data_IF_672270111287
#
_entry.id   IF_672270111287
#
_cell.length_a   1.000
_cell.length_b   1.000
_cell.length_c   1.000
_cell.angle_alpha   90.00
_cell.angle_beta   90.00
_cell.angle_gamma   90.00
#
_symmetry.space_group_name_H-M   'P 1'
#
loop_
_entity.id
_entity.type
_entity.pdbx_description
1 polymer ?
#
# COMPACT_ATOMS: atom_id res chain seq x y z
N UNK A 1 3.29 7.82 0.03
CA UNK A 1 3.05 7.19 0.63
C UNK A 1 3.80 5.67 0.21
N UNK A 2 4.20 4.63 1.16
CA UNK A 2 4.75 3.90 0.32
C UNK A 2 4.25 2.59 1.53
N UNK A 3 4.64 1.50 1.04
CA UNK A 3 4.39 0.08 1.65
C UNK A 3 5.55 -0.78 1.65
N UNK A 4 5.84 -1.24 1.89
CA UNK A 4 6.70 -2.69 2.06
C UNK A 4 5.86 -4.06 2.13
N UNK A 5 6.65 -4.51 1.23
CA UNK A 5 6.53 -6.25 0.72
C UNK A 5 6.89 -7.03 0.69
N UNK A 6 6.97 -8.05 1.91
CA UNK A 6 7.25 -8.93 2.69
C UNK A 6 7.69 -10.55 1.55
N UNK A 7 7.44 -11.13 1.09
CA UNK A 7 7.24 -12.37 0.33
C UNK A 7 8.20 -13.51 1.10
N UNK A 8 7.61 -14.92 1.76
CA UNK A 8 8.15 -15.79 2.37
C UNK A 8 7.46 -16.99 1.65
N UNK A 9 8.17 -17.73 0.85
CA UNK A 9 7.30 -18.50 0.30
C UNK A 9 5.78 -18.70 -0.09
N UNK A 10 5.04 -19.28 0.32
CA UNK A 10 3.43 -18.51 0.19
C UNK A 10 3.07 -17.75 0.59
N UNK A 11 4.04 -17.32 1.52
CA UNK A 11 3.11 -16.21 2.88
C UNK A 11 3.46 -14.68 2.11
N UNK A 12 2.45 -13.98 2.34
CA UNK A 12 2.91 -12.81 1.58
C UNK A 12 2.31 -11.48 2.54
N UNK A 13 3.27 -10.50 3.21
CA UNK A 13 2.95 -9.66 4.05
C UNK A 13 3.03 -8.40 4.14
N UNK A 14 2.07 -7.56 4.25
CA UNK A 14 2.67 -5.99 3.75
C UNK A 14 2.44 -5.28 5.28
N UNK A 15 3.76 -4.19 5.50
CA UNK A 15 3.87 -3.19 6.48
C UNK A 15 3.94 -1.64 6.44
N UNK A 16 3.62 -1.08 6.96
CA UNK A 16 3.29 0.39 6.63
C UNK A 16 1.95 0.57 7.06
N UNK A 17 1.39 1.44 6.38
CA UNK A 17 2.05 2.40 5.57
C UNK A 17 3.54 3.65 5.86
N UNK A 18 4.46 3.77 4.85
CA UNK A 18 5.31 4.60 5.38
C UNK A 18 5.12 6.06 4.91
N UNK A 19 6.07 6.99 5.14
CA UNK A 19 5.95 8.53 5.05
C UNK A 19 7.18 8.50 3.76
N UNK A 20 7.89 7.38 3.37
CA UNK A 20 9.09 7.74 2.75
C UNK A 20 9.86 6.41 2.38
N UNK A 21 10.46 6.07 1.55
CA UNK A 21 11.40 4.84 1.18
C UNK A 21 12.04 4.27 2.18
N UNK A 22 13.07 5.60 2.59
CA UNK A 22 13.85 5.02 4.00
C UNK A 22 13.69 4.60 5.02
N UNK A 23 11.74 5.20 5.61
CA UNK A 23 11.57 4.24 6.90
C UNK A 23 10.83 2.98 6.25
N UNK A 24 10.42 2.53 5.19
CA UNK A 24 10.04 1.26 4.65
C UNK A 24 11.26 0.83 4.98
N UNK A 25 12.51 0.89 4.12
CA UNK A 25 13.95 0.16 4.80
C UNK A 25 14.09 -0.16 6.20
N UNK A 26 14.58 1.04 7.02
CA UNK A 26 14.82 1.17 8.34
C UNK A 26 14.24 0.14 9.25
N UNK A 27 12.69 -0.15 8.80
CA UNK A 27 11.92 -1.43 9.26
C UNK A 27 12.36 -2.69 8.56
N UNK A 28 12.96 -2.87 7.32
CA UNK A 28 13.09 -4.18 6.88
C UNK A 28 13.60 -5.24 7.45
N UNK A 29 14.80 -4.69 8.15
CA UNK A 29 16.11 -5.49 9.04
C UNK A 29 15.17 -6.56 10.32
N UNK A 30 13.85 -5.64 11.29
CA UNK A 30 13.22 -5.78 12.28
C UNK A 30 12.29 -6.85 11.29
N UNK A 31 11.39 -6.60 10.65
CA UNK A 31 10.51 -7.51 9.72
C UNK A 31 10.72 -8.36 9.41
N UNK A 32 12.63 -8.98 8.66
CA UNK A 32 12.97 -10.06 8.37
C UNK A 32 13.42 -10.59 9.45
N UNK A 33 13.88 -10.55 11.04
CA UNK A 33 13.82 -11.50 12.03
C UNK A 33 12.96 -12.40 12.01
N UNK A 34 11.65 -12.12 11.40
CA UNK A 34 10.41 -12.98 11.92
C UNK A 34 10.29 -13.99 10.63
N UNK A 35 11.05 -13.87 9.50
CA UNK A 35 10.77 -14.51 8.23
C UNK A 35 12.18 -15.53 8.10
N UNK A 36 12.03 -16.35 7.09
CA UNK A 36 12.89 -17.32 6.69
C UNK A 36 14.05 -16.15 6.39
N UNK A 37 15.73 -16.56 6.10
CA UNK A 37 16.69 -15.54 5.57
C UNK A 37 16.31 -15.56 3.60
N UNK A 38 15.39 -16.74 3.34
CA UNK A 38 15.74 -16.48 1.63
C UNK A 38 14.36 -15.91 1.71
N UNK A 39 13.44 -15.35 2.59
CA UNK A 39 12.54 -13.82 1.77
C UNK A 39 12.86 -12.98 1.14
N UNK A 40 12.16 -12.26 0.18
CA UNK A 40 11.90 -11.71 -0.63
C UNK A 40 11.29 -10.27 -0.21
N UNK A 41 11.56 -9.27 -0.37
CA UNK A 41 11.30 -7.89 -0.26
C UNK A 41 10.65 -6.82 -1.39
N UNK A 42 10.08 -5.81 -1.12
CA UNK A 42 9.93 -4.86 -2.01
C UNK A 42 9.38 -3.95 -1.34
N UNK A 43 9.92 -2.49 -1.86
CA UNK A 43 8.95 -1.29 -1.28
C UNK A 43 8.07 -0.49 -2.92
N UNK A 44 7.09 -0.43 -2.55
CA UNK A 44 6.00 0.51 -3.36
C UNK A 44 5.50 1.60 -3.23
N UNK A 45 5.70 2.05 -3.89
CA UNK A 45 4.97 3.85 -3.91
C UNK A 45 3.49 4.03 -4.15
N UNK A 46 3.04 3.91 -3.13
CA UNK A 46 1.32 4.25 -2.89
C UNK A 46 0.90 5.38 -3.34
N UNK A 47 0.10 5.89 -3.99
CA UNK A 47 -0.67 7.06 -4.54
C UNK A 47 -1.35 7.85 -3.32
N UNK A 48 -0.68 8.83 -2.66
CA UNK A 48 -1.72 9.29 -1.63
C UNK A 48 -3.02 9.94 -1.97
N UNK A 49 -3.84 8.99 -1.11
CA UNK A 49 -5.46 9.63 -1.05
C UNK A 49 -4.98 11.13 -1.37
N UNK A 50 -4.78 11.87 -2.28
CA UNK A 50 -5.23 13.53 -1.94
C UNK A 50 -6.64 13.67 -1.80
N UNK A 51 -7.02 13.50 -0.39
CA UNK A 51 -8.08 14.13 0.47
C UNK A 51 -9.04 14.32 -0.62
N UNK A 52 -9.85 13.09 -1.38
CA UNK A 52 -11.63 13.03 -0.97
C UNK A 52 -11.96 13.02 -0.29
N UNK A 53 -12.26 13.80 0.75
CA UNK A 53 -13.24 13.83 1.80
C UNK A 53 -14.30 12.73 1.19
N UNK A 54 -14.72 12.14 2.26
CA UNK A 54 -15.71 11.21 2.42
C UNK A 54 -17.01 11.64 1.15
N UNK A 55 -17.44 12.89 1.17
CA UNK A 55 -17.94 13.41 0.25
C UNK A 55 -18.00 13.22 -1.08
N UNK A 56 -16.81 13.48 -1.13
CA UNK A 56 -16.21 13.85 -2.54
C UNK A 56 -16.16 12.31 -3.03
N UNK A 57 -15.38 11.45 -2.46
CA UNK A 57 -15.80 9.91 -2.55
C UNK A 57 -17.30 9.20 -3.12
N UNK A 58 -18.10 10.05 -2.58
CA UNK A 58 -19.60 9.67 -2.43
C UNK A 58 -20.40 10.52 -3.86
N UNK A 59 -19.93 11.48 -4.52
CA UNK A 59 -19.76 12.06 -5.29
C UNK A 59 -19.15 11.22 -6.59
N UNK A 60 -18.39 11.15 -6.87
CA UNK A 60 -17.67 10.40 -7.99
C UNK A 60 -18.30 9.08 -8.41
N UNK A 61 -19.14 8.25 -7.23
CA UNK A 61 -19.95 7.30 -7.21
C UNK A 61 -21.13 7.46 -7.97
N UNK A 62 -21.91 8.85 -7.54
CA UNK A 62 -23.02 8.86 -8.48
C UNK A 62 -22.76 9.14 -9.22
N UNK A 63 -21.57 9.89 -10.25
CA UNK A 63 -21.48 10.74 -11.34
C UNK A 63 -20.84 9.58 -12.52
N UNK A 64 -20.22 8.76 -11.99
CA UNK A 64 -19.94 7.34 -12.77
C UNK A 64 -21.35 6.83 -13.08
N UNK A 65 -22.35 6.49 -12.56
CA UNK A 65 -23.66 5.87 -12.82
C UNK A 65 -24.62 6.77 -13.97
N UNK A 66 -24.40 7.38 -13.69
CA UNK A 66 -25.14 8.50 -15.41
C UNK A 66 -24.97 8.46 -16.62
N UNK A 67 -23.08 7.91 -16.72
CA UNK A 67 -22.68 7.98 -18.04
C UNK A 67 -22.85 6.54 -18.78
N UNK A 68 -23.38 5.86 -17.85
CA UNK A 68 -23.17 4.32 -18.16
C UNK A 68 -24.81 3.95 -18.93
N UNK A 69 -25.88 4.98 -19.18
CA UNK A 69 -27.36 5.12 -19.07
C UNK A 69 -27.58 5.98 -20.42
N UNK A 70 -26.78 6.78 -20.87
CA UNK A 70 -26.65 7.57 -22.12
C UNK A 70 -25.89 6.64 -23.69
#
# INVERSE_FOLDING_TARGET
MYLLTVKDGLVTRHVGPYPSPKQASDDLERVLESFSERARWQIHALECPKTLSLSERIHARNGAMNVAAS
#
